data_IF_440741258827
#
_entry.id   IF_440741258827
#
_cell.length_a   1.000
_cell.length_b   1.000
_cell.length_c   1.000
_cell.angle_alpha   90.00
_cell.angle_beta   90.00
_cell.angle_gamma   90.00
#
_symmetry.space_group_name_H-M   'P 1'
#
loop_
_entity.id
_entity.type
_entity.pdbx_description
1 polymer ?
#
# COMPACT_ATOMS: atom_id res chain seq x y z
N UNK A 1 12.38 10.22 -8.89
CA UNK A 1 11.11 9.41 -10.22
C UNK A 1 10.19 10.36 -9.68
N UNK A 2 9.45 10.73 -10.98
CA UNK A 2 8.16 11.63 -10.85
C UNK A 2 7.01 10.47 -10.99
N UNK A 3 6.48 10.68 -9.90
CA UNK A 3 5.36 10.34 -9.45
C UNK A 3 4.19 9.84 -10.31
N UNK A 4 3.59 10.49 -11.07
CA UNK A 4 3.06 10.77 -12.36
C UNK A 4 3.79 10.24 -13.42
N UNK A 5 4.91 9.39 -13.95
CA UNK A 5 5.20 9.08 -14.95
C UNK A 5 4.89 8.26 -15.52
N UNK A 6 3.93 7.20 -15.07
CA UNK A 6 3.08 5.97 -15.55
C UNK A 6 1.83 6.97 -16.48
N UNK A 7 1.40 7.73 -15.28
CA UNK A 7 -0.22 8.16 -15.65
C UNK A 7 0.20 9.35 -16.97
N UNK A 8 1.49 10.64 -17.25
CA UNK A 8 1.71 10.60 -18.07
C UNK A 8 2.38 9.93 -19.34
N UNK A 9 2.50 9.08 -19.42
CA UNK A 9 2.80 8.22 -20.44
C UNK A 9 1.31 7.37 -20.89
N UNK A 10 0.54 7.09 -20.15
CA UNK A 10 -0.72 6.40 -20.62
C UNK A 10 -1.74 7.34 -20.83
N UNK A 11 -1.60 9.15 -20.77
CA UNK A 11 -2.28 10.03 -21.04
C UNK A 11 -1.64 10.33 -22.85
N UNK A 12 -0.14 10.59 -22.90
CA UNK A 12 0.04 10.39 -24.41
C UNK A 12 -0.07 9.85 -25.06
N UNK A 13 -0.45 7.84 -24.96
CA UNK A 13 -1.00 7.30 -25.69
C UNK A 13 -2.84 7.15 -25.63
N UNK A 14 -3.00 8.26 -25.55
CA UNK A 14 -4.46 8.04 -25.35
C UNK A 14 -5.42 6.84 -24.69
N UNK A 15 -4.63 6.71 -23.85
CA UNK A 15 -5.03 5.76 -22.51
C UNK A 15 -6.12 5.90 -21.49
N UNK A 16 -5.63 6.88 -21.29
CA UNK A 16 -6.23 7.92 -20.21
C UNK A 16 -6.77 8.90 -21.06
N UNK A 17 -8.17 9.52 -20.65
CA UNK A 17 -8.62 10.83 -21.51
C UNK A 17 -8.18 12.08 -20.47
N UNK A 18 -8.30 13.47 -21.42
CA UNK A 18 -8.10 14.51 -20.53
C UNK A 18 -8.50 14.66 -19.48
N UNK A 19 -9.85 14.32 -19.87
CA UNK A 19 -10.81 14.70 -18.13
C UNK A 19 -10.29 14.21 -16.90
N UNK A 20 -10.17 12.65 -17.48
CA UNK A 20 -9.45 11.94 -16.37
C UNK A 20 -7.69 12.48 -15.79
N UNK A 21 -7.30 12.59 -16.83
CA UNK A 21 -5.76 12.91 -16.37
C UNK A 21 -5.36 14.03 -15.49
N UNK A 22 -6.19 15.33 -15.84
CA UNK A 22 -6.72 16.33 -15.21
C UNK A 22 -6.94 16.78 -13.95
N UNK A 23 -8.27 15.52 -13.53
CA UNK A 23 -8.97 15.66 -12.55
C UNK A 23 -7.62 14.76 -11.64
N UNK A 24 -7.29 14.22 -12.09
CA UNK A 24 -6.16 12.97 -11.24
C UNK A 24 -4.70 14.16 -11.09
N UNK A 25 -4.51 14.58 -11.54
CA UNK A 25 -3.32 15.75 -11.69
C UNK A 25 -3.35 16.85 -10.71
N UNK A 26 -4.69 17.68 -10.63
CA UNK A 26 -5.04 18.55 -9.74
C UNK A 26 -5.47 17.72 -8.67
N UNK A 27 -5.82 16.37 -8.87
CA UNK A 27 -6.24 16.28 -7.11
C UNK A 27 -4.55 15.65 -6.20
N UNK A 28 -3.97 15.34 -7.31
CA UNK A 28 -2.33 14.41 -6.60
C UNK A 28 -2.04 15.11 -6.00
N UNK A 29 -1.68 16.74 -5.68
CA UNK A 29 -1.51 17.20 -4.46
C UNK A 29 -2.15 16.65 -2.53
N UNK A 30 -3.27 16.13 -2.57
CA UNK A 30 -4.22 15.49 -1.82
C UNK A 30 -3.04 13.96 -0.96
N UNK A 31 -2.27 13.68 -2.27
CA UNK A 31 -2.13 12.30 -2.04
C UNK A 31 -0.68 13.04 -1.18
N UNK A 32 -0.29 13.61 -2.06
CA UNK A 32 1.42 14.87 -1.43
C UNK A 32 1.25 14.89 0.00
N UNK A 33 0.07 15.95 0.10
CA UNK A 33 -0.33 16.10 1.72
C UNK A 33 -0.05 15.06 2.54
N UNK A 34 -0.77 13.68 2.15
CA UNK A 34 -1.09 12.22 2.96
C UNK A 34 0.40 12.26 3.43
N UNK A 35 1.40 11.98 2.37
CA UNK A 35 2.64 11.38 2.50
C UNK A 35 3.57 12.19 3.56
N UNK A 36 3.54 13.46 3.26
CA UNK A 36 4.30 14.44 4.07
C UNK A 36 3.57 14.40 5.46
N UNK A 37 2.10 14.08 5.52
CA UNK A 37 1.60 13.93 6.99
C UNK A 37 2.35 12.69 7.68
N UNK A 38 2.34 11.43 7.10
CA UNK A 38 2.79 10.34 7.11
C UNK A 38 4.14 10.36 8.18
N UNK A 39 4.68 10.77 7.17
CA UNK A 39 6.44 11.22 7.32
C UNK A 39 6.61 11.84 8.74
N UNK A 40 5.61 12.93 9.02
CA UNK A 40 6.28 13.89 9.77
C UNK A 40 5.36 13.31 10.95
N UNK A 41 4.18 12.09 11.08
CA UNK A 41 3.65 11.78 12.33
C UNK A 41 4.42 10.72 12.60
N UNK A 42 5.38 9.78 11.85
CA UNK A 42 5.85 8.68 11.88
C UNK A 42 7.36 8.74 12.45
N UNK A 43 8.07 9.92 11.82
CA UNK A 43 9.52 10.27 11.67
C UNK A 43 10.19 9.47 10.80
N UNK A 44 9.59 8.59 9.85
CA UNK A 44 9.86 7.60 8.74
C UNK A 44 9.37 8.43 7.82
N UNK A 45 10.68 8.30 6.59
CA UNK A 45 10.50 8.37 5.39
C UNK A 45 9.65 7.32 4.68
N UNK A 46 8.45 8.11 3.96
CA UNK A 46 7.74 7.26 3.05
C UNK A 46 8.67 6.58 1.82
N UNK A 47 7.94 5.18 1.39
CA UNK A 47 8.62 4.25 0.59
C UNK A 47 8.54 5.32 -0.71
N UNK A 48 8.99 4.99 -1.70
CA UNK A 48 8.59 5.48 -2.96
C UNK A 48 7.27 4.96 -3.71
N UNK A 49 6.16 6.35 -4.37
CA UNK A 49 5.17 6.17 -4.45
C UNK A 49 4.78 6.44 -6.05
N UNK A 50 4.08 5.71 -6.46
CA UNK A 50 3.49 6.19 -8.11
C UNK A 50 2.37 6.28 -8.35
N UNK A 51 1.45 6.89 -9.24
CA UNK A 51 0.09 6.46 -9.47
C UNK A 51 0.14 5.75 -10.96
N UNK A 52 -0.95 4.55 -10.71
CA UNK A 52 -1.15 3.09 -11.65
C UNK A 52 -2.34 4.09 -12.39
N UNK A 53 -2.08 4.70 -13.59
CA UNK A 53 -3.31 4.59 -14.63
C UNK A 53 -4.35 3.59 -15.03
N UNK A 54 -4.78 3.16 -13.51
CA UNK A 54 -5.63 1.74 -13.58
C UNK A 54 -6.40 1.72 -12.40
N UNK A 55 -7.76 1.11 -12.77
CA UNK A 55 -8.44 0.30 -11.79
C UNK A 55 -7.84 -1.06 -11.41
N UNK A 56 -6.93 -1.24 -10.32
CA UNK A 56 -6.48 -2.35 -9.61
C UNK A 56 -7.22 -3.65 -9.26
N UNK A 57 -7.76 -4.32 -9.63
CA UNK A 57 -8.94 -6.13 -9.08
C UNK A 57 -8.16 -6.61 -9.11
N UNK A 58 -8.46 -7.56 -7.66
CA UNK A 58 -8.40 -8.72 -7.46
C UNK A 58 -9.45 -9.74 -7.82
N UNK A 59 -9.41 -10.93 -8.68
CA UNK A 59 -10.20 -11.66 -8.73
C UNK A 59 -9.45 -13.14 -7.83
N UNK A 60 -10.28 -14.05 -7.50
CA UNK A 60 -9.92 -15.46 -7.07
C UNK A 60 -9.82 -16.21 -8.16
N UNK A 61 -10.69 -16.08 -9.21
CA UNK A 61 -11.23 -17.19 -10.45
C UNK A 61 -11.15 -15.83 -11.80
N UNK A 62 -10.14 -15.61 -12.85
CA UNK A 62 -10.61 -15.03 -14.15
C UNK A 62 -12.46 -14.65 -14.42
N UNK A 63 -13.25 -16.16 -13.97
CA UNK A 63 -14.70 -16.00 -14.40
C UNK A 63 -15.39 -15.60 -13.08
N UNK A 64 -14.79 -15.34 -12.29
CA UNK A 64 -15.50 -15.39 -10.84
C UNK A 64 -16.01 -13.54 -10.75
N UNK A 65 -17.48 -13.26 -10.47
CA UNK A 65 -17.90 -11.75 -10.35
C UNK A 65 -17.18 -10.91 -8.77
N UNK A 66 -17.05 -11.97 -8.16
CA UNK A 66 -16.27 -11.60 -6.93
C UNK A 66 -14.56 -10.89 -6.83
N UNK A 67 -14.70 -9.77 -7.29
CA UNK A 67 -13.69 -8.99 -7.06
C UNK A 67 -13.57 -8.27 -6.10
N UNK A 68 -12.02 -8.09 -5.78
CA UNK A 68 -11.86 -6.91 -4.74
C UNK A 68 -11.30 -5.22 -5.49
N UNK A 69 -11.48 -4.40 -4.91
CA UNK A 69 -11.00 -3.04 -5.41
C UNK A 69 -9.88 -2.70 -4.71
N UNK A 70 -8.30 -2.99 -5.09
CA UNK A 70 -7.04 -2.92 -4.68
C UNK A 70 -6.60 -1.39 -4.76
N UNK A 71 -7.12 0.12 -4.03
CA UNK A 71 -7.16 1.14 -4.19
C UNK A 71 -5.63 1.79 -4.04
N UNK A 72 -4.83 0.94 -3.37
CA UNK A 72 -3.49 0.95 -3.32
C UNK A 72 -2.79 -0.34 -3.00
N UNK A 73 -1.21 -0.71 -2.87
CA UNK A 73 -0.78 -1.93 -3.14
C UNK A 73 0.76 -1.23 -2.40
N UNK A 74 1.57 -2.35 -1.72
CA UNK A 74 2.88 -2.51 -0.82
C UNK A 74 3.87 -3.42 -2.23
N UNK A 75 4.39 -2.78 -3.16
CA UNK A 75 4.74 -3.74 -4.00
C UNK A 75 6.48 -4.20 -3.36
N UNK A 76 7.16 -5.21 -3.02
CA UNK A 76 8.40 -5.24 -2.67
C UNK A 76 8.89 -5.45 -4.30
N UNK A 77 9.93 -4.87 -4.49
CA UNK A 77 10.71 -5.09 -6.35
C UNK A 77 11.65 -5.32 -6.51
N UNK A 78 12.65 -5.89 -7.11
CA UNK A 78 14.02 -5.82 -7.00
C UNK A 78 14.39 -5.45 -8.73
N UNK A 79 15.04 -4.49 -7.94
CA UNK A 79 15.77 -3.14 -9.42
C UNK A 79 16.78 -3.18 -9.44
N UNK A 80 17.71 -3.48 -10.82
CA UNK A 80 19.46 -3.73 -10.33
C UNK A 80 20.03 -4.14 -9.36
N UNK A 81 19.49 -5.36 -9.14
CA UNK A 81 19.82 -6.40 -8.22
C UNK A 81 19.70 -5.93 -6.44
N UNK A 82 19.26 -4.33 -6.53
CA UNK A 82 18.38 -3.98 -5.32
C UNK A 82 16.92 -3.85 -4.78
N UNK A 83 16.95 -4.62 -3.46
CA UNK A 83 15.79 -4.63 -3.16
C UNK A 83 15.11 -3.43 -2.42
N UNK A 84 14.05 -2.55 -3.02
CA UNK A 84 13.31 -1.49 -2.37
C UNK A 84 11.67 -2.36 -2.63
N UNK A 85 11.14 -0.79 -1.23
CA UNK A 85 9.43 -1.13 -1.33
C UNK A 85 8.81 0.06 -2.22
N UNK A 86 7.84 -0.20 -2.59
CA UNK A 86 6.85 0.49 -3.46
C UNK A 86 5.82 0.87 -3.85
N UNK A 87 5.12 2.11 -3.03
CA UNK A 87 3.84 1.62 -3.10
C UNK A 87 2.89 2.55 -4.47
N UNK A 88 2.42 1.46 -4.96
CA UNK A 88 1.48 1.71 -5.61
C UNK A 88 0.33 2.32 -5.18
N UNK A 89 -0.44 3.89 -6.14
CA UNK A 89 -1.65 3.58 -6.16
C UNK A 89 -2.31 4.05 -7.09
N UNK A 90 -3.77 3.82 -7.02
CA UNK A 90 -4.47 3.44 -8.35
C UNK A 90 -5.12 5.17 -8.52
N UNK A 91 -4.67 5.38 -9.80
CA UNK A 91 -5.52 6.96 -9.95
C UNK A 91 -6.94 6.73 -10.03
N UNK A 92 -7.85 5.67 -10.03
CA UNK A 92 -9.40 5.97 -9.48
C UNK A 92 -9.25 6.36 -7.86
N UNK A 93 -8.51 6.25 -7.10
CA UNK A 93 -8.16 6.75 -5.30
C UNK A 93 -7.90 7.88 -5.47
N UNK A 94 -6.40 8.37 -6.41
CA UNK A 94 -6.47 9.75 -6.50
C UNK A 94 -7.52 11.10 -7.11
N UNK A 95 -8.29 10.41 -7.81
CA UNK A 95 -9.43 11.29 -8.39
C UNK A 95 -10.60 11.32 -7.94
N UNK A 96 -10.89 10.37 -7.23
CA UNK A 96 -12.42 10.12 -6.46
C UNK A 96 -12.24 10.07 -4.94
N UNK A 97 -11.02 9.45 -4.58
CA UNK A 97 -10.99 9.34 -3.21
C UNK A 97 -11.20 10.97 -2.52
N UNK A 98 -12.30 10.58 -0.79
CA UNK A 98 -11.88 11.86 -0.15
C UNK A 98 -10.34 12.08 0.21
N UNK A 99 -10.07 12.94 0.74
CA UNK A 99 -9.30 13.62 1.65
C UNK A 99 -8.93 12.75 2.78
N UNK A 100 -9.52 12.25 3.73
CA UNK A 100 -9.44 11.51 4.37
C UNK A 100 -9.33 10.12 4.15
N UNK A 101 -10.00 9.94 3.25
CA UNK A 101 -9.94 8.20 2.63
C UNK A 101 -8.10 7.71 2.12
N UNK A 102 -7.92 9.00 1.41
CA UNK A 102 -6.56 8.45 0.66
C UNK A 102 -5.74 8.98 1.61
N UNK A 103 -5.44 9.55 2.54
CA UNK A 103 -4.50 9.74 4.04
C UNK A 103 -4.84 8.46 4.65
N UNK A 104 -6.04 7.52 5.14
CA UNK A 104 -5.87 6.33 5.52
C UNK A 104 -5.57 5.20 5.22
N UNK A 105 -5.45 5.38 3.48
CA UNK A 105 -5.20 3.95 2.62
C UNK A 105 -3.79 4.47 2.62
N UNK A 106 -3.11 5.68 2.34
CA UNK A 106 -2.06 5.88 2.48
C UNK A 106 -0.90 5.40 3.64
N UNK A 107 -1.39 5.53 4.72
CA UNK A 107 -1.10 5.39 5.91
C UNK A 107 -0.99 3.64 6.42
N UNK A 108 -2.17 3.27 5.66
CA UNK A 108 -2.67 1.74 5.55
C UNK A 108 -1.74 1.28 5.31
N UNK A 109 -1.25 1.10 3.76
CA UNK A 109 -0.34 0.99 3.21
C UNK A 109 1.02 1.08 3.47
N UNK A 110 1.21 2.36 4.10
CA UNK A 110 2.61 2.15 5.10
C UNK A 110 3.18 1.67 6.13
N UNK A 111 2.14 1.46 6.76
CA UNK A 111 1.81 -0.19 7.57
C UNK A 111 1.75 -1.49 7.31
N UNK A 112 1.82 -1.59 6.37
CA UNK A 112 2.37 -2.88 5.24
C UNK A 112 3.57 -3.21 5.20
N UNK A 113 3.68 -1.51 4.26
CA UNK A 113 5.46 -1.25 4.28
C UNK A 113 6.63 -1.54 5.41
N UNK A 114 6.12 -0.95 7.00
CA UNK A 114 7.59 -1.49 8.08
C UNK A 114 7.02 -2.80 8.45
N UNK A 115 5.77 -3.55 7.90
CA UNK A 115 5.58 -5.13 8.56
C UNK A 115 6.71 -5.89 7.66
N UNK A 116 6.69 -5.50 6.57
CA UNK A 116 7.57 -5.69 5.59
C UNK A 116 9.16 -6.06 5.70
N UNK A 117 9.49 -4.33 6.07
CA UNK A 117 10.91 -4.52 6.53
C UNK A 117 11.50 -5.00 7.88
N UNK A 118 10.35 -4.95 8.76
CA UNK A 118 10.55 -5.96 10.04
C UNK A 118 10.99 -7.43 9.43
N UNK A 119 9.82 -7.93 8.95
CA UNK A 119 9.81 -9.45 8.97
C UNK A 119 11.58 -9.52 8.18
N UNK A 120 11.62 -8.90 6.69
CA UNK A 120 13.02 -9.03 6.34
C UNK A 120 14.13 -9.11 6.74
N UNK A 121 14.43 -7.59 8.06
CA UNK A 121 15.54 -7.43 9.00
C UNK A 121 15.11 -8.45 9.88
N UNK A 122 14.38 -9.50 10.26
CA UNK A 122 14.81 -10.75 11.22
C UNK A 122 15.00 -11.55 10.40
N UNK A 123 14.69 -12.28 9.16
CA UNK A 123 14.55 -12.95 8.28
C UNK A 123 13.64 -14.08 8.47
N UNK A 124 12.74 -13.28 9.05
CA UNK A 124 11.40 -14.00 9.48
C UNK A 124 10.55 -15.05 8.17
N UNK A 125 10.70 -14.05 7.10
CA UNK A 125 10.47 -14.56 5.67
C UNK A 125 10.71 -16.05 5.22
N UNK A 126 11.80 -16.73 6.06
CA UNK A 126 12.91 -17.70 5.97
C UNK A 126 12.01 -18.42 6.36
N UNK A 127 11.55 -18.29 7.93
CA UNK A 127 10.43 -19.47 8.20
C UNK A 127 9.05 -19.36 7.95
N UNK A 128 8.29 -18.63 7.39
CA UNK A 128 7.22 -19.05 6.38
C UNK A 128 7.73 -19.57 5.25
N UNK A 129 8.81 -20.12 4.87
CA UNK A 129 8.87 -20.52 3.57
C UNK A 129 8.10 -22.14 3.28
N UNK A 130 7.69 -23.08 4.82
CA UNK A 130 7.15 -24.09 4.11
C UNK A 130 5.33 -23.94 3.36
N UNK A 131 5.30 -22.30 3.44
CA UNK A 131 4.25 -21.85 2.52
C UNK A 131 4.52 -20.99 1.87
N UNK A 132 4.95 -21.04 0.14
CA UNK A 132 5.11 -20.25 -0.66
C UNK A 132 4.37 -19.07 -0.50
N UNK A 133 5.41 -17.63 -0.95
CA UNK A 133 4.80 -16.01 -1.57
C UNK A 133 4.69 -15.12 -0.34
N UNK A 134 5.67 -14.50 -0.01
CA UNK A 134 5.52 -13.17 0.49
C UNK A 134 4.41 -12.30 0.39
N UNK A 135 3.73 -12.62 -0.52
CA UNK A 135 2.30 -11.65 -0.77
C UNK A 135 0.83 -12.35 -0.45
N UNK A 136 1.00 -13.19 -0.61
CA UNK A 136 -0.35 -14.12 0.36
C UNK A 136 -0.36 -14.02 1.90
N UNK A 137 1.06 -13.83 2.39
CA UNK A 137 1.21 -13.75 3.92
C UNK A 137 1.02 -11.90 4.38
N UNK A 138 1.09 -10.91 3.52
CA UNK A 138 1.12 -9.42 3.66
C UNK A 138 -0.33 -9.02 3.58
N UNK A 139 -1.30 -9.49 2.48
CA UNK A 139 -2.46 -8.74 2.81
C UNK A 139 -3.49 -9.59 3.32
N UNK A 140 -2.98 -11.33 4.11
CA UNK A 140 -4.15 -12.03 4.88
C UNK A 140 -4.36 -11.62 6.20
N UNK A 141 -3.36 -10.78 6.43
CA UNK A 141 -2.84 -11.12 8.28
C UNK A 141 -2.96 -9.32 8.70
N UNK A 142 -4.50 -9.17 9.14
CA UNK A 142 -4.85 -7.68 9.18
C UNK A 142 -4.48 -7.56 11.07
N UNK A 143 -3.90 -9.07 11.52
CA UNK A 143 -3.77 -9.33 13.12
C UNK A 143 -2.17 -8.89 13.05
N UNK A 144 -1.23 -8.87 12.32
CA UNK A 144 0.12 -8.85 12.48
C UNK A 144 0.62 -7.67 12.14
N UNK A 145 0.01 -6.48 11.49
CA UNK A 145 0.33 -5.33 11.13
C UNK A 145 0.94 -4.27 12.50
N UNK A 146 1.60 -3.69 12.85
CA UNK A 146 1.73 -2.31 13.55
C UNK A 146 0.46 -1.69 14.15
N UNK A 147 0.09 -1.66 15.66
CA UNK A 147 -0.61 -0.87 15.94
C UNK A 147 -0.14 0.78 15.59
N UNK A 148 -1.49 1.59 15.28
CA UNK A 148 -1.16 2.57 14.52
C UNK A 148 -0.84 3.65 15.05
N UNK A 149 -1.33 3.55 16.56
CA UNK A 149 -0.79 4.19 17.64
C UNK A 149 0.39 4.22 18.00
N UNK A 150 0.82 3.51 18.05
CA UNK A 150 2.56 3.36 18.24
C UNK A 150 3.19 3.91 17.38
N UNK A 151 3.00 4.22 15.51
CA UNK A 151 3.44 4.95 14.25
C UNK A 151 3.37 5.65 14.21
N UNK A 152 1.84 6.54 14.58
CA UNK A 152 1.52 7.76 14.06
C UNK A 152 1.20 8.59 15.59
N UNK A 153 1.88 9.50 15.40
CA UNK A 153 1.06 10.74 16.45
C UNK A 153 0.42 11.87 16.47
N UNK A 154 -0.14 11.46 14.90
CA UNK A 154 -1.31 12.36 13.96
C UNK A 154 -2.77 12.13 14.97
N UNK A 155 -3.48 12.45 15.85
CA UNK A 155 -4.84 12.07 16.19
C UNK A 155 -5.60 11.69 15.12
N UNK A 156 -6.13 12.52 14.01
CA UNK A 156 -6.69 12.66 13.11
C UNK A 156 -6.33 11.78 11.86
N UNK A 157 -4.78 11.19 11.66
CA UNK A 157 -4.53 10.32 10.99
C UNK A 157 -5.20 9.09 11.12
N UNK A 158 -4.79 9.13 12.86
CA UNK A 158 -5.33 7.75 13.39
C UNK A 158 -6.84 7.90 13.34
N UNK A 159 -7.60 8.28 13.77
CA UNK A 159 -9.29 8.53 13.42
C UNK A 159 -9.75 7.67 12.20
N UNK A 160 -9.01 8.70 10.97
CA UNK A 160 -9.29 8.19 9.76
C UNK A 160 -9.01 6.28 9.76
N UNK A 161 -7.73 5.96 10.38
CA UNK A 161 -7.39 4.43 9.93
C UNK A 161 -8.76 4.05 10.73
N UNK A 162 -8.47 4.09 12.03
CA UNK A 162 -9.96 3.31 12.69
C UNK A 162 -10.85 3.25 12.15
N UNK A 163 -11.74 4.27 11.47
CA UNK A 163 -12.80 4.40 11.01
C UNK A 163 -13.05 3.85 9.76
N UNK A 164 -12.06 4.00 9.07
CA UNK A 164 -12.04 3.29 7.40
C UNK A 164 -11.88 1.79 7.76
N UNK A 165 -10.63 1.16 8.38
CA UNK A 165 -10.33 -0.10 8.61
C UNK A 165 -10.95 -1.21 9.74
N UNK A 166 -11.87 -1.29 10.31
CA UNK A 166 -12.24 -1.65 11.72
C UNK A 166 -12.16 -3.51 11.16
N UNK A 167 -12.39 -4.28 10.71
CA UNK A 167 -12.16 -5.07 9.58
C UNK A 167 -11.94 -5.41 7.93
N UNK A 168 -11.00 -4.75 7.56
CA UNK A 168 -10.92 -4.84 5.86
C UNK A 168 -11.12 -3.08 5.81
N UNK A 169 -10.48 -2.60 4.77
CA UNK A 169 -11.18 -0.93 3.78
C UNK A 169 -12.60 -1.02 3.73
N UNK A 170 -13.23 -0.14 3.74
CA UNK A 170 -14.58 -0.17 3.14
C UNK A 170 -14.83 0.86 2.99
N UNK A 171 -15.17 1.63 1.88
CA UNK A 171 -15.73 2.79 1.13
C UNK A 171 -16.95 2.53 -0.18
N UNK A 172 -17.41 2.29 0.59
CA UNK A 172 -18.84 1.75 -0.78
C UNK A 172 -18.83 2.94 -1.62
N UNK A 173 -19.06 4.44 -1.49
CA UNK A 173 -18.96 5.91 -2.03
C UNK A 173 -17.73 5.72 -2.87
N UNK A 174 -16.27 5.35 -2.47
CA UNK A 174 -15.47 5.31 -3.14
C UNK A 174 -15.71 4.36 -4.03
N UNK A 175 -15.67 3.49 -4.13
CA UNK A 175 -15.94 2.06 -4.74
C UNK A 175 -17.41 2.14 -6.02
N UNK A 176 -18.14 2.55 -5.57
CA UNK A 176 -19.20 3.33 -6.49
C UNK A 176 -18.99 4.39 -7.54
N UNK A 177 -18.11 5.37 -7.26
CA UNK A 177 -17.53 6.31 -7.97
C UNK A 177 -16.18 5.30 -8.90
N UNK A 178 -15.68 4.70 -8.35
CA UNK A 178 -14.55 4.10 -9.05
C UNK A 178 -14.88 3.50 -10.26
N UNK A 179 -16.09 2.33 -10.08
CA UNK A 179 -17.41 1.62 -10.71
C UNK A 179 -17.83 2.41 -11.60
N UNK A 180 -17.86 3.59 -11.51
CA UNK A 180 -19.15 4.62 -12.01
C UNK A 180 -17.98 5.29 -13.20
N UNK A 181 -17.38 6.31 -12.73
CA UNK A 181 -16.33 6.88 -13.33
C UNK A 181 -15.00 6.47 -14.06
N UNK A 182 -14.77 5.38 -14.12
CA UNK A 182 -13.64 4.42 -14.38
C UNK A 182 -14.39 2.77 -15.29
N UNK A 183 -14.93 2.13 -14.41
CA UNK A 183 -14.61 0.75 -14.94
C UNK A 183 -15.96 0.84 -15.58
N UNK A 184 -16.79 1.65 -15.73
CA UNK A 184 -17.89 1.80 -16.91
C UNK A 184 -17.65 2.87 -17.67
N UNK A 185 -16.61 3.50 -18.10
CA UNK A 185 -16.31 4.45 -19.05
C UNK A 185 -15.12 3.52 -19.86
N UNK A 186 -14.56 2.18 -19.45
CA UNK A 186 -13.95 1.25 -20.55
C UNK A 186 -12.46 1.58 -20.11
N UNK A 187 -12.26 2.58 -19.00
CA UNK A 187 -10.65 2.92 -18.73
C UNK A 187 -10.22 2.10 -18.12
N UNK A 188 -8.65 1.76 -18.03
CA UNK A 188 -7.79 0.16 -17.94
C UNK A 188 -8.15 0.10 -16.63
N UNK A 189 -7.99 -1.66 -16.82
CA UNK A 189 -8.11 -2.41 -15.18
C UNK A 189 -6.68 -3.03 -15.35
N UNK A 190 -6.35 -3.42 -14.50
CA UNK A 190 -5.26 -4.20 -14.01
C UNK A 190 -5.73 -5.52 -13.03
N UNK A 191 -6.00 -6.80 -13.59
CA UNK A 191 -6.56 -8.01 -12.54
C UNK A 191 -5.16 -8.50 -12.36
N UNK A 192 -4.77 -8.56 -10.92
CA UNK A 192 -4.26 -9.53 -10.21
C UNK A 192 -4.49 -10.76 -9.95
N UNK A 193 -4.11 -12.39 -10.28
CA UNK A 193 -4.57 -13.00 -9.28
C UNK A 193 -3.92 -12.92 -8.02
N UNK A 194 -4.39 -13.28 -6.76
CA UNK A 194 -3.80 -13.42 -5.76
C UNK A 194 -2.72 -14.56 -5.50
N UNK A 195 -2.74 -15.31 -6.44
CA UNK A 195 -1.73 -16.39 -6.32
C UNK A 195 -0.76 -15.99 -7.18
N UNK A 196 -0.52 -15.28 -7.94
CA UNK A 196 0.76 -14.76 -8.94
C UNK A 196 1.43 -13.39 -8.70
N UNK A 197 0.96 -12.83 -7.69
CA UNK A 197 1.90 -11.56 -7.32
C UNK A 197 2.95 -11.88 -6.08
N UNK A 198 3.75 -12.70 -6.77
CA UNK A 198 5.03 -13.41 -6.01
C UNK A 198 6.20 -12.77 -6.58
N UNK A 199 7.09 -12.20 -5.87
CA UNK A 199 8.31 -11.92 -5.52
C UNK A 199 9.07 -12.87 -5.10
N UNK A 200 9.76 -13.96 -5.77
CA UNK A 200 10.19 -15.10 -5.05
C UNK A 200 11.69 -14.60 -4.50
N UNK A 201 11.62 -13.80 -3.47
CA UNK A 201 12.94 -13.21 -2.88
C UNK A 201 13.91 -14.80 -2.18
N UNK A 202 14.72 -15.28 -3.37
CA UNK A 202 15.63 -16.05 -2.36
C UNK A 202 16.52 -15.96 -0.96
N UNK A 203 17.21 -16.61 -0.54
CA UNK A 203 17.62 -16.15 0.48
C UNK A 203 18.57 -15.94 0.13
N UNK A 204 19.60 -15.96 -1.27
CA UNK A 204 20.44 -14.86 -1.44
C UNK A 204 20.41 -13.41 -1.82
N UNK A 205 19.01 -13.27 -2.47
CA UNK A 205 18.49 -11.71 -2.59
C UNK A 205 18.07 -11.34 -1.04
N UNK A 206 17.47 -11.66 -0.27
CA UNK A 206 17.35 -11.41 1.18
C UNK A 206 18.67 -11.01 1.78
N UNK A 207 19.17 -11.79 1.99
CA UNK A 207 20.77 -11.56 2.32
C UNK A 207 21.56 -10.74 1.91
N UNK A 208 21.36 -10.19 0.67
CA UNK A 208 21.93 -8.61 0.31
C UNK A 208 21.11 -7.64 0.16
N UNK A 209 20.54 -7.46 0.83
CA UNK A 209 19.18 -6.44 1.35
C UNK A 209 20.28 -5.67 2.25
N UNK A 210 20.67 -4.27 2.14
CA UNK A 210 20.91 -3.52 3.38
C UNK A 210 19.84 -2.45 3.25
N UNK A 211 19.78 -2.70 5.00
CA UNK A 211 18.75 -1.52 5.53
C UNK A 211 19.72 -0.84 6.37
N UNK A 212 19.34 0.89 6.30
CA UNK A 212 20.45 1.72 7.21
C UNK A 212 20.06 1.48 8.37
N UNK A 213 20.84 1.28 9.14
CA UNK A 213 20.92 1.07 10.84
C UNK A 213 20.63 1.36 11.51
N UNK A 214 19.96 2.95 11.21
CA UNK A 214 19.23 3.78 12.00
C UNK A 214 17.77 3.60 11.93
N UNK A 215 17.15 3.11 10.62
CA UNK A 215 15.96 2.41 9.85
C UNK A 215 15.79 1.26 10.61
N UNK A 216 16.57 0.58 10.81
CA UNK A 216 16.67 -1.07 11.92
C UNK A 216 16.03 -0.93 12.98
N UNK A 217 16.71 -0.03 13.69
CA UNK A 217 16.77 0.24 15.50
C UNK A 217 15.26 1.15 16.05
N UNK A 218 14.39 1.83 14.54
CA UNK A 218 13.35 2.75 14.73
C UNK A 218 12.44 1.39 14.38
N UNK A 219 12.37 0.35 13.68
CA UNK A 219 11.75 -0.36 13.69
C UNK A 219 11.22 -0.99 14.57
N UNK A 220 12.43 -2.21 15.57
CA UNK A 220 12.58 -2.66 16.69
C UNK A 220 12.29 -2.14 17.76
N UNK A 221 12.30 -0.39 17.86
CA UNK A 221 11.45 0.31 18.77
C UNK A 221 9.98 0.46 18.74
N UNK A 222 9.41 0.30 17.24
CA UNK A 222 8.31 0.46 16.95
C UNK A 222 7.56 -1.27 17.79
N UNK A 223 8.23 -2.13 17.46
CA UNK A 223 7.98 -3.64 17.33
C UNK A 223 7.81 -3.63 19.30
N UNK A 224 9.08 -2.92 19.82
CA UNK A 224 8.79 -3.17 21.55
C UNK A 224 7.46 -2.69 21.84
N UNK A 225 7.15 -1.35 21.35
CA UNK A 225 5.84 -0.51 21.52
C UNK A 225 4.75 -1.46 20.94
N UNK A 226 4.38 -1.93 20.35
CA UNK A 226 3.55 -2.67 19.90
C UNK A 226 3.06 -3.94 20.61
N UNK A 227 4.01 -4.62 20.72
CA UNK A 227 4.01 -5.88 21.24
C UNK A 227 3.49 -5.68 22.87
N UNK A 228 4.08 -4.65 23.95
CA UNK A 228 3.43 -4.19 25.02
C UNK A 228 2.13 -3.63 25.07
N UNK A 229 1.62 -2.91 23.93
CA UNK A 229 0.11 -2.70 23.62
C UNK A 229 -0.43 -4.09 23.45
N UNK A 230 -0.01 -5.21 23.21
CA UNK A 230 -0.72 -6.32 22.69
C UNK A 230 -1.25 -6.91 23.84
N UNK A 231 0.06 -7.06 24.95
CA UNK A 231 -0.12 -7.72 25.99
C UNK A 231 -0.90 -7.39 26.97
N UNK A 232 -1.01 -5.88 27.10
CA UNK A 232 -2.03 -5.02 28.08
C UNK A 232 -3.46 -5.05 27.79
N UNK A 233 -3.72 -6.02 26.04
CA UNK A 233 -5.12 -6.08 25.68
C UNK A 233 -5.90 -7.62 25.82
N UNK A 234 -5.02 -8.22 26.86
CA UNK A 234 -4.61 -10.20 27.08
C UNK A 234 -4.94 -10.17 28.37
N UNK A 235 -4.85 -9.10 29.43
CA UNK A 235 -5.17 -9.11 30.78
C UNK A 235 -6.43 -7.92 30.73
#
# INVERSE_FOLDING_TARGET
>A
MDPLVRLKDAHTKGIIPDDVYDLTVERFPIAVAGINRIEKASGIKFPVAYVEPSLVISSTDPNSYEYGILFARTIPVMFEEKFQVVIQISAPLVAYGLKGTIHAILAHEFLHFLELIRKISKMELLSDEISGNLFENVYSDETRLFEPRVVFKDRTLLAHITKKFPAGFRDYKLEDKAIKFWADRDLPKTNISLDTNTVKLSVESLSKIKLAPAFISKIEALQEKSSKIRKKKLY
#
